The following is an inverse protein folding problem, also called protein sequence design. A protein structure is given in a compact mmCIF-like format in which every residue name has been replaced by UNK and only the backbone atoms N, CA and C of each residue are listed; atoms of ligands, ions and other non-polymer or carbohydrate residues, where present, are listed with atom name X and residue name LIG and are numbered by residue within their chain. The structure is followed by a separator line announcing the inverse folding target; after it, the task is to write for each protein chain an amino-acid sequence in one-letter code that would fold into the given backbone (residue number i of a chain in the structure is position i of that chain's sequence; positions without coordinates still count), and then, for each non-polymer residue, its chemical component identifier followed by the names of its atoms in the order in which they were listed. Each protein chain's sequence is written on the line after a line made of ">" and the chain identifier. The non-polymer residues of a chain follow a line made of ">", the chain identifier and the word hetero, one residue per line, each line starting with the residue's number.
data_IF_587529037518
#
_entry.id   IF_587529037518
#
_cell.length_a   1.000
_cell.length_b   1.000
_cell.length_c   1.000
_cell.angle_alpha   90.00
_cell.angle_beta   90.00
_cell.angle_gamma   90.00
#
_symmetry.space_group_name_H-M   'P 1'
#
loop_
_entity.id
_entity.type
_entity.pdbx_description
1 polymer ?
#
# COMPACT_ATOMS: atom_id res chain seq x y z
N UNK A 1 25.64 -18.94 -12.74
CA UNK A 1 24.51 -18.41 -12.86
C UNK A 1 24.17 -16.98 -13.09
N UNK A 2 23.18 -16.45 -13.15
CA UNK A 2 22.89 -14.44 -13.40
C UNK A 2 22.73 -14.70 -12.65
N UNK A 3 22.96 -13.46 -11.85
CA UNK A 3 22.73 -13.02 -10.43
C UNK A 3 21.50 -12.31 -10.26
N UNK A 4 20.84 -12.76 -9.13
CA UNK A 4 19.39 -12.34 -9.42
C UNK A 4 19.38 -10.85 -8.54
N UNK A 5 18.67 -10.03 -8.25
CA UNK A 5 18.43 -8.67 -7.85
C UNK A 5 16.79 -8.85 -7.35
N UNK A 6 16.68 -8.53 -6.54
CA UNK A 6 14.80 -8.82 -5.53
C UNK A 6 14.21 -7.01 -4.94
N UNK A 7 13.10 -7.36 -5.40
CA UNK A 7 12.24 -5.92 -5.02
C UNK A 7 11.32 -6.67 -3.82
N UNK A 8 11.05 -6.10 -2.91
CA UNK A 8 10.01 -6.43 -1.91
C UNK A 8 8.55 -5.87 -2.19
N UNK A 9 7.64 -6.20 -2.28
CA UNK A 9 6.77 -5.44 -2.86
C UNK A 9 5.53 -6.33 -1.57
N UNK A 10 4.83 -4.86 -0.75
CA UNK A 10 3.49 -5.50 0.37
C UNK A 10 2.31 -4.37 0.37
N UNK A 11 2.66 -3.24 -0.69
CA UNK A 11 1.14 -2.79 -0.95
C UNK A 11 0.88 -3.05 -2.46
N UNK A 12 0.68 -2.06 -3.60
CA UNK A 12 0.52 -1.95 -5.17
C UNK A 12 1.42 -2.88 -5.62
N UNK A 13 2.57 -2.91 -5.11
CA UNK A 13 3.70 -3.68 -6.06
C UNK A 13 3.63 -5.23 -5.99
N UNK A 14 2.49 -5.89 -5.05
CA UNK A 14 2.46 -7.80 -5.04
C UNK A 14 1.27 -7.43 -6.54
N UNK A 15 1.03 -6.29 -6.86
CA UNK A 15 -0.06 -6.76 -7.82
C UNK A 15 0.62 -6.45 -9.43
N UNK A 16 0.85 -5.15 -9.30
CA UNK A 16 1.85 -4.18 -10.11
C UNK A 16 2.98 -4.38 -10.03
N UNK A 17 3.82 -4.95 -10.53
CA UNK A 17 5.28 -5.15 -9.95
C UNK A 17 5.92 -3.60 -10.97
N UNK A 18 6.96 -3.37 -11.13
CA UNK A 18 7.61 -2.97 -12.03
C UNK A 18 8.62 -3.54 -13.24
N UNK A 19 8.70 -2.83 -14.44
CA UNK A 19 9.31 -3.81 -15.48
C UNK A 19 8.70 -4.74 -15.76
N UNK A 20 7.40 -4.98 -15.55
CA UNK A 20 6.90 -6.72 -15.85
C UNK A 20 7.58 -7.61 -17.12
N UNK A 21 7.73 -7.01 -18.12
CA UNK A 21 8.77 -7.65 -19.00
C UNK A 21 10.05 -8.25 -18.76
N UNK A 22 10.65 -7.67 -17.67
CA UNK A 22 11.61 -8.29 -17.09
C UNK A 22 12.05 -9.22 -16.17
N UNK A 23 11.13 -8.93 -15.67
CA UNK A 23 10.57 -10.09 -13.99
C UNK A 23 10.72 -11.09 -14.42
N UNK A 24 11.90 -12.07 -13.74
CA UNK A 24 12.34 -13.46 -14.21
C UNK A 24 11.41 -14.37 -12.82
N UNK A 25 10.92 -14.17 -11.40
CA UNK A 25 9.92 -14.65 -10.73
C UNK A 25 9.46 -13.46 -10.09
N UNK A 26 8.21 -14.21 -9.49
CA UNK A 26 7.55 -13.74 -8.53
C UNK A 26 7.25 -15.05 -7.24
N UNK A 27 7.68 -14.57 -6.10
CA UNK A 27 7.02 -15.54 -4.82
C UNK A 27 6.91 -14.75 -3.82
N UNK A 28 6.03 -15.56 -3.06
CA UNK A 28 5.73 -15.32 -1.47
C UNK A 28 6.89 -14.69 -0.62
N UNK A 29 6.69 -13.67 0.08
CA UNK A 29 7.98 -13.98 0.95
C UNK A 29 7.37 -12.75 2.61
N UNK A 30 8.18 -12.96 3.46
CA UNK A 30 8.35 -12.34 4.87
C UNK A 30 9.19 -11.26 5.01
N UNK A 31 8.72 -10.62 5.68
CA UNK A 31 9.64 -9.72 6.47
C UNK A 31 9.61 -9.29 7.58
N UNK A 32 10.44 -9.81 8.63
CA UNK A 32 10.23 -9.73 10.31
C UNK A 32 10.22 -7.95 10.40
N UNK A 33 10.01 -7.97 11.81
CA UNK A 33 10.02 -6.43 12.23
C UNK A 33 9.18 -5.15 11.87
N UNK A 34 8.12 -5.85 10.65
CA UNK A 34 7.06 -4.85 9.99
C UNK A 34 5.96 -5.21 10.26
N UNK A 35 4.92 -4.37 10.48
CA UNK A 35 3.51 -4.66 9.99
C UNK A 35 3.03 -4.32 9.19
N UNK A 36 1.78 -3.87 8.43
CA UNK A 36 1.22 -3.32 7.50
C UNK A 36 0.25 -2.67 8.14
N UNK A 37 -0.36 -1.37 7.39
CA UNK A 37 -0.66 0.12 8.20
C UNK A 37 -1.28 0.92 7.06
N UNK A 38 -2.78 1.23 6.91
CA UNK A 38 -2.92 2.49 6.06
C UNK A 38 -2.62 3.78 7.01
N UNK A 39 -1.30 4.08 7.20
CA UNK A 39 -0.38 5.08 7.99
C UNK A 39 -0.31 6.28 6.80
N UNK A 40 -0.61 5.74 5.77
CA UNK A 40 0.09 7.35 4.65
C UNK A 40 -0.95 7.71 4.16
N UNK A 41 -1.12 9.48 4.26
CA UNK A 41 -1.59 10.03 2.85
C UNK A 41 -1.29 9.84 1.92
N UNK A 42 -2.80 9.77 0.60
CA UNK A 42 -1.94 9.62 -0.70
C UNK A 42 -3.06 10.46 -1.89
N UNK A 43 -2.27 11.57 -2.16
CA UNK A 43 -3.30 12.12 -3.59
C UNK A 43 -3.87 11.14 -4.43
N UNK A 44 -2.52 10.81 -4.95
CA UNK A 44 -3.11 9.69 -5.75
C UNK A 44 -3.95 8.39 -5.89
N UNK A 45 -4.19 7.85 -4.90
CA UNK A 45 -5.37 6.94 -4.40
C UNK A 45 -6.70 7.53 -3.89
N UNK A 46 -6.88 9.30 -4.00
CA UNK A 46 -8.32 9.93 -4.07
C UNK A 46 -8.43 10.50 -5.27
N UNK A 47 -9.72 11.00 -4.99
CA UNK A 47 -10.41 11.49 -6.36
C UNK A 47 -10.67 12.57 -6.40
N UNK A 48 -11.23 13.48 -7.71
CA UNK A 48 -12.33 14.77 -7.34
C UNK A 48 -13.48 14.65 -6.38
N UNK A 49 -13.62 16.17 -5.64
CA UNK A 49 -14.73 16.02 -4.72
C UNK A 49 -16.03 16.07 -4.99
N UNK A 50 -16.12 15.95 -6.69
CA UNK A 50 -17.09 15.83 -7.36
C UNK A 50 -17.53 14.47 -7.77
N UNK A 51 -16.95 13.54 -7.49
CA UNK A 51 -17.01 11.78 -7.54
C UNK A 51 -16.79 11.61 -6.62
N UNK A 52 -16.48 11.48 -4.88
CA UNK A 52 -15.92 11.23 -4.14
C UNK A 52 -17.29 10.73 -3.18
N UNK A 53 -17.42 10.15 -2.29
CA UNK A 53 -18.83 10.27 -1.15
C UNK A 53 -18.76 11.41 -0.33
N UNK A 54 -17.62 11.17 -0.11
CA UNK A 54 -17.63 12.95 1.03
C UNK A 54 -18.53 12.38 2.31
N UNK A 55 -18.51 11.21 2.48
CA UNK A 55 -19.61 11.37 3.74
C UNK A 55 -19.66 11.77 5.29
N UNK A 56 -18.57 12.02 5.29
CA UNK A 56 -17.91 12.88 6.65
C UNK A 56 -17.67 13.74 6.32
N UNK A 57 -17.98 14.81 7.68
CA UNK A 57 -17.18 16.45 7.66
C UNK A 57 -15.18 15.87 7.76
N UNK A 58 -14.64 16.68 6.84
CA UNK A 58 -13.00 16.09 7.17
C UNK A 58 -12.29 15.93 8.48
N UNK A 59 -12.26 14.52 9.10
CA UNK A 59 -12.10 13.94 9.90
C UNK A 59 -9.90 13.95 10.47
N UNK A 60 -9.66 14.94 9.32
CA UNK A 60 -8.56 15.33 9.80
C UNK A 60 -7.87 16.43 8.46
N UNK A 61 -7.50 17.35 9.19
CA UNK A 61 -6.95 18.38 8.27
C UNK A 61 -5.89 18.24 6.93
N UNK A 62 -6.27 18.59 5.72
CA UNK A 62 -5.04 18.43 4.37
C UNK A 62 -5.75 17.05 3.62
N UNK A 63 -6.44 16.42 3.92
CA UNK A 63 -7.54 15.63 3.40
C UNK A 63 -8.26 15.91 2.27
N UNK A 64 -9.05 16.97 2.71
CA UNK A 64 -10.15 17.37 1.52
C UNK A 64 -9.50 18.72 1.32
N UNK A 65 -9.69 19.26 0.07
CA UNK A 65 -9.53 20.52 -0.68
C UNK A 65 -10.51 21.13 -1.58
N UNK A 66 -10.70 21.92 -2.26
CA UNK A 66 -11.98 22.86 -2.78
C UNK A 66 -12.38 21.39 -3.90
N UNK A 67 -11.07 20.98 -4.94
CA UNK A 67 -11.20 20.57 -5.78
C UNK A 67 -10.72 18.83 -5.73
N UNK A 68 -10.44 18.21 -4.37
CA UNK A 68 -9.70 17.06 -4.59
C UNK A 68 -9.95 16.37 -2.97
N UNK A 69 -10.38 15.19 -2.85
CA UNK A 69 -9.97 14.48 -1.43
C UNK A 69 -9.31 13.20 -2.08
N UNK A 70 -7.99 13.36 -0.69
CA UNK A 70 -6.53 12.72 -0.66
C UNK A 70 -7.17 11.25 -0.36
N UNK A 71 -6.89 10.09 -0.09
CA UNK A 71 -7.09 9.07 0.68
C UNK A 71 -6.16 8.65 1.16
N UNK A 72 -5.97 7.43 1.82
CA UNK A 72 -4.98 7.00 2.40
C UNK A 72 -4.36 5.41 1.78
N UNK A 73 -2.81 5.19 1.40
CA UNK A 73 -2.12 4.28 1.38
C UNK A 73 -1.91 3.17 2.29
N UNK A 74 -1.55 2.32 1.66
CA UNK A 74 -0.12 1.10 2.86
C UNK A 74 0.69 1.84 2.62
N UNK A 75 1.41 1.57 4.37
CA UNK A 75 2.40 1.34 4.54
C UNK A 75 2.92 0.79 5.54
N UNK A 76 3.87 1.09 6.31
CA UNK A 76 5.21 0.01 7.66
C UNK A 76 5.00 0.65 8.53
N UNK A 77 4.79 0.31 9.50
CA UNK A 77 5.12 0.22 10.66
C UNK A 77 5.69 -0.82 11.63
N UNK A 78 7.35 -0.08 11.93
CA UNK A 78 8.25 -1.08 12.52
C UNK A 78 7.66 -1.62 13.93
N UNK A 79 8.00 -2.84 14.13
CA UNK A 79 7.10 -3.47 14.89
C UNK A 79 7.36 -5.18 15.28
N UNK A 80 6.62 -6.07 15.89
CA UNK A 80 7.38 -7.49 16.53
C UNK A 80 6.52 -7.87 15.24
N UNK A 81 5.98 -7.92 14.33
CA UNK A 81 4.73 -8.62 13.32
C UNK A 81 5.69 -8.79 12.27
N UNK A 82 5.41 -10.34 11.48
CA UNK A 82 5.85 -10.46 9.98
C UNK A 82 4.88 -9.60 9.13
N UNK A 83 5.84 -9.30 8.10
CA UNK A 83 4.76 -8.53 6.67
C UNK A 83 5.12 -9.92 5.71
N UNK A 84 3.83 -10.22 5.32
CA UNK A 84 3.52 -10.53 4.38
C UNK A 84 3.83 -9.76 2.36
N UNK A 85 4.54 -10.43 1.49
CA UNK A 85 4.48 -9.37 0.59
C UNK A 85 5.04 -10.48 -0.64
N UNK A 86 5.73 -9.81 -1.53
CA UNK A 86 6.08 -10.58 -2.68
C UNK A 86 7.29 -10.36 -3.11
N UNK A 87 8.15 -11.04 -3.23
CA UNK A 87 9.55 -10.91 -3.90
C UNK A 87 9.32 -10.92 -5.26
N UNK A 88 10.00 -9.85 -5.49
CA UNK A 88 9.93 -9.61 -7.18
C UNK A 88 11.85 -9.67 -7.91
N UNK A 89 12.04 -11.08 -8.43
CA UNK A 89 12.88 -11.32 -8.93
C UNK A 89 13.18 -10.70 -10.30
N UNK A 90 14.82 -9.69 -10.44
CA UNK A 90 14.88 -9.49 -11.82
C UNK A 90 16.30 -9.79 -11.86
N UNK A 91 16.92 -10.10 -13.24
CA UNK A 91 18.45 -10.27 -13.42
C UNK A 91 19.08 -8.80 -13.01
N UNK A 92 20.03 -8.99 -12.85
CA UNK A 92 20.82 -7.73 -12.32
C UNK A 92 21.18 -6.83 -13.31
N UNK A 93 21.14 -6.81 -14.59
CA UNK A 93 20.94 -6.18 -15.26
C UNK A 93 20.27 -5.42 -15.18
N UNK A 94 19.30 -5.56 -14.79
CA UNK A 94 17.82 -4.52 -15.13
C UNK A 94 17.78 -3.60 -13.65
N UNK A 95 18.85 -3.76 -12.57
CA UNK A 95 18.95 -3.49 -11.15
C UNK A 95 18.18 -1.41 -10.81
N UNK A 96 19.32 -1.33 -11.78
CA UNK A 96 19.20 0.38 -11.95
C UNK A 96 17.77 0.93 -12.56
N UNK A 97 17.28 0.25 -13.49
CA UNK A 97 16.46 0.51 -13.99
C UNK A 97 15.04 0.32 -13.27
N UNK A 98 15.10 -0.70 -12.63
CA UNK A 98 14.06 -1.13 -11.72
C UNK A 98 14.04 0.00 -10.58
N UNK A 99 15.16 0.38 -9.65
CA UNK A 99 15.23 1.28 -8.68
C UNK A 99 14.85 2.83 -9.87
N UNK A 100 15.38 3.07 -10.28
CA UNK A 100 14.86 4.13 -10.82
C UNK A 100 13.63 4.61 -11.21
N UNK A 101 12.84 3.28 -11.57
CA UNK A 101 11.03 3.98 -11.48
C UNK A 101 10.25 3.66 -10.58
N UNK A 102 10.83 2.73 -9.78
CA UNK A 102 10.09 2.33 -8.11
C UNK A 102 10.44 3.97 -7.01
N UNK A 103 11.57 4.18 -7.51
CA UNK A 103 11.96 5.12 -6.72
C UNK A 103 10.87 6.64 -7.25
N UNK A 104 10.73 6.75 -8.50
CA UNK A 104 9.63 7.66 -9.06
C UNK A 104 7.94 7.91 -8.77
N UNK A 105 7.55 6.28 -8.86
CA UNK A 105 6.56 6.00 -8.28
C UNK A 105 6.64 5.75 -6.63
N UNK A 106 7.28 5.94 -6.06
CA UNK A 106 7.34 5.87 -4.48
C UNK A 106 7.58 7.33 -4.21
N UNK A 107 8.36 8.18 -4.92
CA UNK A 107 8.77 9.97 -4.82
C UNK A 107 9.89 9.97 -4.06
N UNK A 108 10.45 8.84 -3.70
CA UNK A 108 11.70 8.60 -3.20
C UNK A 108 12.90 8.95 -4.06
N UNK A 109 13.87 10.43 -3.58
CA UNK A 109 14.92 10.88 -3.88
C UNK A 109 16.35 10.66 -3.17
N UNK A 110 17.30 10.08 -4.14
CA UNK A 110 18.24 9.97 -2.95
C UNK A 110 19.19 11.13 -2.21
N UNK A 111 18.99 12.35 -2.91
CA UNK A 111 19.51 13.55 -3.00
C UNK A 111 18.73 14.39 -1.83
N UNK A 112 17.24 14.04 -1.85
CA UNK A 112 16.57 14.97 -1.15
C UNK A 112 16.58 14.55 0.24
N UNK A 113 16.44 15.52 1.05
CA UNK A 113 16.62 15.63 2.80
C UNK A 113 14.98 14.28 3.21
N UNK A 114 15.84 13.25 3.58
CA UNK A 114 14.47 12.28 3.92
C UNK A 114 13.51 13.24 5.04
N UNK A 115 13.53 13.98 5.45
CA UNK A 115 12.20 14.78 5.98
C UNK A 115 10.97 15.36 4.76
N UNK A 116 11.23 14.94 3.70
CA UNK A 116 10.41 15.69 2.57
C UNK A 116 10.10 14.07 1.80
N UNK A 117 10.71 13.01 2.38
CA UNK A 117 10.29 11.84 1.58
C UNK A 117 9.36 10.86 2.03
N UNK A 118 8.06 10.37 1.61
CA UNK A 118 7.01 9.48 2.27
C UNK A 118 7.65 7.97 2.29
N UNK A 119 8.49 8.03 1.90
CA UNK A 119 9.26 6.48 1.83
C UNK A 119 10.61 6.59 1.67
N UNK A 120 11.13 5.30 2.41
CA UNK A 120 12.49 4.98 2.77
C UNK A 120 12.97 4.05 1.81
N UNK A 121 13.89 4.11 1.09
CA UNK A 121 14.56 3.03 0.17
C UNK A 121 15.80 1.68 0.94
N UNK A 122 15.21 0.89 1.27
CA UNK A 122 16.30 0.23 2.27
C UNK A 122 16.63 -1.36 1.75
N UNK A 123 17.47 -1.87 1.33
CA UNK A 123 17.97 -3.41 1.38
C UNK A 123 17.55 -3.88 2.72
N UNK A 124 16.73 -4.95 2.80
CA UNK A 124 16.62 -5.41 4.22
C UNK A 124 16.94 -6.78 3.37
N UNK A 125 16.80 -8.30 4.19
CA UNK A 125 16.77 -9.65 4.08
C UNK A 125 15.37 -9.95 4.66
N UNK A 126 14.81 -10.81 3.61
CA UNK A 126 13.45 -11.68 3.17
C UNK A 126 13.38 -13.05 3.60
N UNK A 127 12.55 -13.78 3.74
CA UNK A 127 12.46 -15.10 3.51
C UNK A 127 11.45 -15.56 2.52
N UNK A 128 12.03 -16.02 1.81
CA UNK A 128 11.22 -16.33 0.76
C UNK A 128 10.36 -18.01 1.63
N UNK A 129 9.30 -17.87 1.19
CA UNK A 129 7.99 -18.56 1.75
C UNK A 129 7.80 -19.99 1.30
N UNK A 130 8.45 -20.58 -0.10
CA UNK A 130 8.49 -21.24 -0.37
C UNK A 130 9.69 -22.62 -0.27
N UNK A 131 11.15 -22.06 0.27
CA UNK A 131 12.20 -22.08 0.26
C UNK A 131 12.93 -22.07 1.85
N UNK A 132 12.65 -21.29 2.41
CA UNK A 132 12.89 -20.81 3.72
C UNK A 132 14.25 -20.33 3.55
N UNK A 133 14.65 -19.72 2.01
CA UNK A 133 15.64 -19.40 1.95
C UNK A 133 15.71 -17.21 2.35
N UNK A 134 16.79 -17.02 2.87
CA UNK A 134 17.05 -16.27 3.71
C UNK A 134 18.06 -14.94 1.98
N UNK A 135 16.75 -13.82 1.62
CA UNK A 135 17.74 -13.52 0.23
C UNK A 135 17.54 -12.01 1.04
N UNK A 136 19.02 -11.00 -0.01
CA UNK A 136 18.52 -9.76 0.29
C UNK A 136 17.57 -8.82 -0.74
N UNK A 137 17.47 -8.01 -0.50
CA UNK A 137 16.23 -7.38 -1.12
C UNK A 137 15.63 -5.88 -1.10
N UNK A 138 15.99 -5.18 -2.40
CA UNK A 138 15.11 -3.70 -1.90
C UNK A 138 13.54 -4.01 -1.85
N UNK A 139 13.56 -2.32 -0.82
CA UNK A 139 11.86 -2.29 0.04
C UNK A 139 12.19 -0.66 -0.18
N UNK A 140 10.55 -0.50 0.12
CA UNK A 140 10.47 0.87 0.19
C UNK A 140 9.65 0.71 1.71
N UNK A 141 10.23 1.33 2.24
CA UNK A 141 9.21 1.50 3.88
C UNK A 141 8.92 2.92 4.13
N UNK A 142 7.90 3.06 5.02
CA UNK A 142 7.44 4.32 4.99
C UNK A 142 8.47 4.94 6.11
N UNK A 143 8.39 6.08 5.73
CA UNK A 143 8.94 6.82 6.55
C UNK A 143 7.81 7.76 7.49
N UNK A 144 8.30 7.60 9.15
CA UNK A 144 7.64 8.22 9.93
C UNK A 144 7.86 9.88 10.22
N UNK A 145 8.94 9.69 10.03
CA UNK A 145 9.27 11.49 9.65
C UNK A 145 9.02 12.03 8.47
N UNK A 146 8.03 11.76 7.71
CA UNK A 146 7.78 12.34 6.23
C UNK A 146 6.51 12.57 6.36
N UNK A 147 6.32 13.63 5.35
CA UNK A 147 4.69 14.74 5.58
C UNK A 147 4.01 14.25 5.14
N UNK A 148 4.08 12.76 4.74
CA UNK A 148 2.92 11.63 4.65
C UNK A 148 2.41 11.10 5.46
N UNK A 149 3.17 10.71 5.93
CA UNK A 149 2.76 9.65 7.58
C UNK A 149 1.77 10.50 8.44
N UNK A 150 0.60 9.36 8.53
CA UNK A 150 -0.18 9.96 9.77
C UNK A 150 0.44 9.66 10.79
N UNK A 151 0.58 10.84 12.26
CA UNK A 151 0.59 10.21 12.89
C UNK A 151 0.57 8.77 14.01
N UNK A 152 0.84 7.57 14.21
CA UNK A 152 0.52 6.47 14.87
C UNK A 152 -0.86 6.78 15.62
N UNK A 153 -1.46 7.64 16.49
CA UNK A 153 -2.45 8.19 17.19
C UNK A 153 -3.67 8.45 16.48
N UNK A 154 -3.84 8.53 15.16
CA UNK A 154 -4.66 8.29 14.71
C UNK A 154 -5.76 7.89 14.36
N UNK A 155 -7.02 7.53 15.02
CA UNK A 155 -7.96 6.33 15.47
C UNK A 155 -8.57 5.68 13.75
N UNK A 156 -8.63 4.27 14.26
CA UNK A 156 -8.97 3.59 13.34
C UNK A 156 -10.27 3.91 12.38
N UNK A 157 -10.76 4.64 13.37
CA UNK A 157 -12.58 4.70 12.90
C UNK A 157 -11.91 6.48 11.86
N UNK A 158 -11.11 7.33 12.17
CA UNK A 158 -10.54 8.49 11.46
C UNK A 158 -10.24 7.79 10.37
N UNK A 159 -9.21 7.00 10.01
CA UNK A 159 -8.98 6.06 8.93
C UNK A 159 -9.81 5.67 7.97
N UNK A 160 -10.83 5.29 8.78
CA UNK A 160 -11.79 4.61 8.39
C UNK A 160 -12.64 5.98 7.17
N UNK A 161 -13.33 6.78 8.23
CA UNK A 161 -13.86 7.89 7.51
C UNK A 161 -13.16 8.26 6.43
N UNK A 162 -11.40 8.69 6.46
CA UNK A 162 -11.03 9.68 5.25
C UNK A 162 -10.64 8.33 3.94
N UNK A 163 -10.77 6.87 3.77
CA UNK A 163 -10.63 5.83 3.24
C UNK A 163 -12.27 6.18 2.09
N UNK A 164 -13.39 6.20 3.23
CA UNK A 164 -14.66 6.49 2.74
C UNK A 164 -14.79 7.84 2.11
N UNK A 165 -14.42 8.55 2.66
CA UNK A 165 -15.07 9.96 2.15
C UNK A 165 -13.74 10.02 0.70
N UNK A 166 -12.36 9.24 0.44
CA UNK A 166 -12.00 9.23 -0.75
C UNK A 166 -12.50 8.39 -1.85
N UNK A 167 -13.44 7.74 -1.53
CA UNK A 167 -13.84 6.50 -2.41
C UNK A 167 -14.73 7.32 -3.12
N UNK A 168 -14.69 7.02 -4.65
CA UNK A 168 -16.00 6.90 -5.83
C UNK A 168 -16.77 6.60 -5.36
N UNK A 169 -18.21 7.29 -6.28
CA UNK A 169 -19.37 7.13 -6.10
C UNK A 169 -19.53 6.01 -7.53
N UNK A 170 -20.39 5.27 -7.06
CA UNK A 170 -21.32 4.54 -8.52
C UNK A 170 -21.03 5.30 -9.27
N UNK A 171 -20.71 4.76 -10.56
CA UNK A 171 -20.65 5.03 -11.84
C UNK A 171 -19.13 6.42 -12.03
N UNK A 172 -18.40 6.43 -11.04
CA UNK A 172 -17.04 7.13 -11.33
C UNK A 172 -16.30 6.14 -11.29
N UNK A 173 -14.99 6.61 -11.88
CA UNK A 173 -13.94 5.59 -12.15
C UNK A 173 -13.28 5.28 -10.68
N UNK A 174 -13.14 3.77 -10.72
CA UNK A 174 -12.47 3.50 -9.43
C UNK A 174 -10.90 3.08 -9.49
N UNK A 175 -10.45 3.54 -10.56
CA UNK A 175 -8.66 3.47 -10.81
C UNK A 175 -8.42 4.88 -11.64
N UNK A 176 -7.44 4.68 -11.46
CA UNK A 176 -7.07 6.44 -12.00
C UNK A 176 -5.84 5.65 -12.60
N UNK A 177 -4.76 5.51 -13.72
CA UNK A 177 -3.35 5.50 -13.72
C UNK A 177 -3.13 3.92 -13.32
N UNK A 178 -4.05 3.31 -13.63
CA UNK A 178 -3.98 1.40 -12.45
C UNK A 178 -3.82 1.65 -11.21
N UNK A 179 -4.56 2.78 -10.36
CA UNK A 179 -3.92 2.74 -9.12
C UNK A 179 -5.77 2.47 -8.42
N UNK A 180 -5.81 1.87 -7.27
CA UNK A 180 -7.08 2.04 -7.31
C UNK A 180 -7.34 2.82 -6.35
N UNK A 181 -8.75 3.58 -5.86
CA UNK A 181 -8.80 4.30 -5.19
C UNK A 181 -9.57 4.27 -4.09
N UNK A 182 -9.63 5.03 -2.78
CA UNK A 182 -10.26 4.60 -1.37
C UNK A 182 -10.21 3.29 -1.28
N UNK A 183 -11.64 3.21 -1.00
CA UNK A 183 -12.08 1.47 -0.44
C UNK A 183 -11.36 0.37 -1.35
N UNK A 184 -11.64 0.51 -2.83
CA UNK A 184 -11.36 -0.26 -4.13
C UNK A 184 -9.76 -0.69 -3.70
N UNK A 185 -8.67 0.11 -2.76
CA UNK A 185 -7.54 -0.25 -2.90
C UNK A 185 -7.34 -1.02 -1.75
N UNK A 186 -7.98 -0.97 -0.68
CA UNK A 186 -8.24 -2.02 0.58
C UNK A 186 -8.80 -3.22 0.57
N UNK A 187 -9.54 -3.18 -0.78
CA UNK A 187 -10.10 -4.48 -1.30
C UNK A 187 -9.25 -4.96 -2.06
N UNK A 188 -8.65 -4.36 -2.73
CA UNK A 188 -7.13 -5.07 -3.70
C UNK A 188 -6.00 -5.69 -2.72
N UNK A 189 -5.80 -4.81 -1.70
CA UNK A 189 -4.79 -5.57 -0.74
C UNK A 189 -4.99 -7.22 -0.18
N UNK A 190 -6.60 -6.72 0.22
CA UNK A 190 -7.47 -8.01 1.10
C UNK A 190 -7.65 -9.14 -0.04
N UNK A 191 -7.70 -8.81 -0.80
CA UNK A 191 -8.47 -9.70 -2.30
C UNK A 191 -6.57 -10.00 -2.56
N UNK A 192 -5.93 -9.40 -2.62
CA UNK A 192 -4.47 -10.03 -3.25
C UNK A 192 -3.45 -10.71 -1.98
N UNK A 193 -3.48 -10.73 -0.61
CA UNK A 193 -3.54 -11.46 0.71
C UNK A 193 -4.42 -12.93 0.54
N UNK A 194 -5.66 -12.73 0.59
CA UNK A 194 -6.53 -13.70 0.21
C UNK A 194 -5.91 -15.17 -0.77
N UNK A 195 -5.29 -14.26 -1.97
CA UNK A 195 -4.77 -15.25 -3.43
C UNK A 195 -4.12 -16.08 -2.71
N UNK A 196 -3.40 -15.76 -1.88
CA UNK A 196 -1.68 -16.53 -1.33
C UNK A 196 -2.34 -17.17 0.08
N UNK A 197 -3.45 -17.23 0.50
CA UNK A 197 -3.99 -17.88 2.08
C UNK A 197 -3.38 -16.63 3.45
N UNK A 198 -3.29 -15.06 2.83
CA UNK A 198 -3.17 -14.83 3.86
C UNK A 198 -3.80 -13.97 4.25
N UNK A 199 -4.40 -13.63 6.04
CA UNK A 199 -4.95 -12.51 6.49
C UNK A 199 -4.21 -11.68 7.12
N UNK A 200 -4.13 -10.77 7.12
CA UNK A 200 -3.59 -9.54 7.48
C UNK A 200 -4.59 -8.91 8.59
N UNK A 201 -4.25 -9.09 9.70
CA UNK A 201 -4.98 -8.36 11.05
C UNK A 201 -5.09 -6.92 10.89
N UNK A 202 -4.23 -6.21 10.24
CA UNK A 202 -4.49 -4.53 10.25
C UNK A 202 -5.55 -4.37 9.46
N UNK A 203 -5.12 -5.23 7.92
CA UNK A 203 -6.07 -4.90 6.94
C UNK A 203 -7.72 -5.22 7.59
N UNK A 204 -7.96 -6.85 7.79
CA UNK A 204 -9.08 -6.90 8.40
C UNK A 204 -10.06 -5.28 9.52
N UNK A 205 -9.05 -5.59 10.43
CA UNK A 205 -9.49 -4.37 11.52
C UNK A 205 -9.61 -3.30 10.50
N UNK A 206 -9.23 -2.91 9.69
CA UNK A 206 -9.77 -1.38 9.01
C UNK A 206 -10.56 -1.89 8.22
N UNK A 207 -11.27 -2.86 7.82
CA UNK A 207 -12.43 -3.37 6.64
C UNK A 207 -13.36 -3.19 8.08
N UNK A 208 -13.17 -3.98 9.06
CA UNK A 208 -14.43 -3.91 9.89
C UNK A 208 -14.95 -2.13 10.80
N UNK A 209 -13.74 -1.52 10.59
CA UNK A 209 -13.87 -0.30 11.17
C UNK A 209 -14.72 0.61 10.35
N UNK A 210 -14.91 0.54 8.85
CA UNK A 210 -15.02 0.79 7.29
C UNK A 210 -16.62 0.13 7.63
N UNK A 211 -16.82 -1.07 7.98
CA UNK A 211 -18.33 -1.65 7.86
C UNK A 211 -18.91 -1.45 8.97
N UNK A 212 -18.31 -0.46 10.29
CA UNK A 212 -18.85 -0.02 11.07
C UNK A 212 -19.54 1.52 10.87
N UNK A 213 -19.38 1.91 9.73
CA UNK A 213 -20.13 3.05 9.47
C UNK A 213 -20.89 2.38 8.47
N UNK A 214 -22.21 2.42 8.78
CA UNK A 214 -23.62 2.24 7.96
C UNK A 214 -23.70 3.17 6.65
N UNK A 215 -23.43 2.79 5.67
CA UNK A 215 -23.88 3.21 3.96
C UNK A 215 -23.65 2.46 3.01
N UNK A 216 -23.47 3.31 1.41
CA UNK A 216 -23.35 2.94 -0.04
C UNK A 216 -22.03 2.11 0.08
N UNK A 217 -21.31 2.22 0.73
CA UNK A 217 -19.91 1.97 0.56
C UNK A 217 -19.37 0.47 1.02
N UNK A 218 -20.59 0.27 2.02
CA UNK A 218 -20.22 -1.44 2.48
C UNK A 218 -20.16 -2.55 1.93
N UNK A 219 -20.71 -1.93 0.53
CA UNK A 219 -21.07 -3.09 -0.43
C UNK A 219 -19.64 -3.22 -1.44
N UNK A 220 -18.77 -2.40 -0.97
CA UNK A 220 -17.43 -2.52 -1.62
C UNK A 220 -16.13 -3.53 -1.08
N UNK A 221 -16.88 -3.98 0.47
CA UNK A 221 -15.74 -4.65 0.81
C UNK A 221 -16.63 -6.05 1.05
N UNK A 222 -16.01 -6.74 0.33
CA UNK A 222 -15.84 -8.67 1.07
C UNK A 222 -15.88 -8.74 1.95
N UNK A 223 -17.23 -9.56 2.42
CA UNK A 223 -16.67 -9.88 4.00
C UNK A 223 -15.84 -11.33 3.58
N UNK A 224 -14.61 -11.85 4.57
CA UNK A 224 -13.70 -12.80 3.77
C UNK A 224 -14.72 -13.90 3.69
N UNK A 225 -14.63 -14.62 2.89
CA UNK A 225 -15.59 -16.06 2.38
C UNK A 225 -14.46 -17.02 3.18
N UNK A 226 -14.37 -17.21 4.75
CA UNK A 226 -13.92 -18.55 5.17
C UNK A 226 -13.98 -19.47 3.93
N UNK A 227 -12.47 -19.93 3.38
CA UNK A 227 -12.65 -21.61 2.44
C UNK A 227 -11.67 -22.13 3.23
#
# INVERSE_FOLDING_TARGET
>A
MNKLIHLFGYGSLMATPENDHKVVSQTAALLTGYGRSFNKRSPVRGCPKSDAFMAFESPMPGFISDEHVASLAVGTEANNSVLFGILVSYRAEAESDMLNITDKREGFDANSNSARLGYLRKQVTVNEQATGQALPAWVYLSNPDGPYHLVDTAPLETRAKILINATPRPGTPSSVGGRALGLHYLEQIRHGLATHGVIDIAMEKMAEAVLDHPGPWQSMLSIPKNS
#
